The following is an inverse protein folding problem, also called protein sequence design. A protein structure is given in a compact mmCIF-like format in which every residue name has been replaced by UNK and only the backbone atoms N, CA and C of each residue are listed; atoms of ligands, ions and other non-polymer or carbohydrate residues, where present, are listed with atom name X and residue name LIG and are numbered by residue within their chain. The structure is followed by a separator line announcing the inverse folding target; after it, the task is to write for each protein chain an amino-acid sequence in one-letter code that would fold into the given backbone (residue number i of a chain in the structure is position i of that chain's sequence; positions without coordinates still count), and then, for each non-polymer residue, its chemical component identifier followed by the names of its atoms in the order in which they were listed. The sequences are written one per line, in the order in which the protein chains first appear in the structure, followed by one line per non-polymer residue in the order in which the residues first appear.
data_IF_909755521179
#
_entry.id   IF_909755521179
#
_cell.length_a   1.000
_cell.length_b   1.000
_cell.length_c   1.000
_cell.angle_alpha   90.00
_cell.angle_beta   90.00
_cell.angle_gamma   90.00
#
_symmetry.space_group_name_H-M   'P 1'
#
loop_
_entity.id
_entity.type
_entity.pdbx_description
1 polymer ?
#
# COMPACT_ATOMS: atom_id res chain seq x y z
N UNK A 1 -8.99 -13.27 -19.55
CA UNK A 1 -7.41 -13.01 -19.41
C UNK A 1 -7.43 -13.46 -17.63
N UNK A 2 -6.60 -13.44 -17.20
CA UNK A 2 -6.28 -15.19 -16.58
C UNK A 2 -6.82 -14.27 -15.15
N UNK A 3 -8.51 -14.12 -14.96
CA UNK A 3 -8.77 -13.52 -13.03
C UNK A 3 -9.92 -14.95 -12.78
N UNK A 4 -9.57 -16.05 -13.07
CA UNK A 4 -9.83 -17.25 -12.56
C UNK A 4 -9.19 -18.09 -11.20
N UNK A 5 -9.65 -16.64 -10.11
CA UNK A 5 -8.58 -17.06 -8.97
C UNK A 5 -8.82 -15.60 -8.39
N UNK A 6 -9.27 -14.60 -8.51
CA UNK A 6 -9.34 -13.38 -7.97
C UNK A 6 -10.80 -13.10 -7.66
N UNK A 7 -10.81 -13.03 -6.33
CA UNK A 7 -11.96 -12.54 -5.77
C UNK A 7 -12.30 -11.24 -4.98
N UNK A 8 -13.31 -10.96 -5.85
CA UNK A 8 -13.46 -9.03 -5.35
C UNK A 8 -14.15 -9.10 -4.32
N UNK A 9 -13.89 -8.99 -3.06
CA UNK A 9 -14.44 -8.96 -1.75
C UNK A 9 -15.62 -7.77 -1.79
N UNK A 10 -15.42 -7.34 -2.47
CA UNK A 10 -16.91 -6.45 -3.02
C UNK A 10 -18.23 -7.25 -3.72
N UNK A 11 -17.72 -8.58 -3.81
CA UNK A 11 -18.92 -9.01 -4.96
C UNK A 11 -19.34 -10.39 -4.14
N UNK A 12 -18.61 -10.41 -2.71
CA UNK A 12 -18.98 -11.48 -1.89
C UNK A 12 -19.94 -10.88 -0.67
N UNK A 13 -20.16 -10.08 -0.04
CA UNK A 13 -21.05 -9.18 0.73
C UNK A 13 -22.29 -9.06 -0.38
N UNK A 14 -23.34 -8.81 0.12
CA UNK A 14 -24.40 -8.56 -0.87
C UNK A 14 -24.88 -7.05 0.20
N UNK A 15 -24.42 -7.56 1.30
CA UNK A 15 -24.35 -6.22 2.10
C UNK A 15 -23.86 -5.46 2.44
N UNK A 16 -24.45 -4.10 2.35
CA UNK A 16 -23.81 -3.03 2.84
C UNK A 16 -22.86 -3.39 3.90
N UNK A 17 -21.54 -2.45 3.81
CA UNK A 17 -20.90 -2.65 5.22
C UNK A 17 -21.49 -2.23 6.56
N UNK A 18 -21.12 -2.40 7.79
CA UNK A 18 -21.96 -2.22 8.66
C UNK A 18 -21.34 -0.84 9.12
N UNK A 19 -22.38 0.00 9.55
CA UNK A 19 -22.04 1.44 9.88
C UNK A 19 -21.13 1.81 10.81
N UNK A 20 -20.87 0.36 11.56
CA UNK A 20 -20.02 0.72 12.81
C UNK A 20 -18.32 0.63 12.17
N UNK A 21 -18.53 0.10 11.12
CA UNK A 21 -17.26 -0.35 10.08
C UNK A 21 -16.47 1.12 9.36
N UNK A 22 -17.84 2.15 9.20
CA UNK A 22 -17.86 2.94 8.40
C UNK A 22 -17.73 3.98 8.88
N UNK A 23 -17.49 4.46 10.37
CA UNK A 23 -16.97 5.75 10.76
C UNK A 23 -15.57 5.83 10.19
N UNK A 24 -14.47 7.28 11.00
CA UNK A 24 -13.85 8.03 10.38
C UNK A 24 -12.75 7.37 11.22
N UNK A 25 -12.59 6.85 12.05
CA UNK A 25 -11.54 6.51 13.12
C UNK A 25 -11.89 4.59 12.80
N UNK A 26 -12.58 3.98 12.21
CA UNK A 26 -12.37 2.93 11.80
C UNK A 26 -10.92 2.23 11.00
N UNK A 27 -10.15 1.62 11.92
CA UNK A 27 -9.25 0.55 10.76
C UNK A 27 -9.48 0.23 9.75
N UNK A 28 -8.16 0.13 8.81
CA UNK A 28 -8.44 -1.18 7.91
C UNK A 28 -8.59 -2.08 8.05
N UNK A 29 -8.11 -2.18 9.30
CA UNK A 29 -7.79 -3.83 9.74
C UNK A 29 -8.87 -4.71 10.07
N UNK A 30 -9.49 -3.73 11.25
CA UNK A 30 -10.87 -3.79 11.42
C UNK A 30 -12.11 -4.76 10.18
N UNK A 31 -11.84 -3.29 9.11
CA UNK A 31 -12.44 -3.38 8.26
C UNK A 31 -12.32 -4.65 7.48
N UNK A 32 -10.94 -4.94 7.38
CA UNK A 32 -10.64 -6.69 6.62
C UNK A 32 -10.93 -7.80 7.42
N UNK A 33 -10.68 -7.34 9.03
CA UNK A 33 -11.45 -8.83 9.88
C UNK A 33 -12.71 -8.94 9.42
N UNK A 34 -13.80 -8.03 9.11
CA UNK A 34 -15.13 -8.11 9.05
C UNK A 34 -15.13 -9.27 7.80
N UNK A 35 -14.24 -8.25 6.97
CA UNK A 35 -14.42 -9.05 5.30
C UNK A 35 -14.39 -10.79 4.70
N UNK A 36 -13.08 -10.88 6.01
CA UNK A 36 -12.03 -11.92 5.72
C UNK A 36 -13.17 -13.43 6.61
N UNK A 37 -13.61 -12.78 7.68
CA UNK A 37 -14.07 -13.66 8.60
C UNK A 37 -14.36 -15.26 8.03
N UNK A 38 -15.56 -15.05 6.83
CA UNK A 38 -16.01 -16.37 6.48
C UNK A 38 -15.09 -16.37 4.77
N UNK A 39 -14.02 -15.68 4.69
CA UNK A 39 -13.08 -16.65 3.74
C UNK A 39 -12.02 -17.26 3.92
N UNK A 40 -12.26 -18.76 3.52
CA UNK A 40 -11.30 -19.43 3.74
C UNK A 40 -10.50 -20.00 2.72
N UNK A 41 -10.83 -19.95 1.28
CA UNK A 41 -10.58 -20.85 -0.01
C UNK A 41 -9.44 -19.99 -0.82
N UNK A 42 -8.20 -18.66 0.05
CA UNK A 42 -7.64 -17.80 -0.40
C UNK A 42 -6.10 -18.11 0.34
N UNK A 43 -5.00 -18.04 -0.42
CA UNK A 43 -3.94 -17.86 -0.34
C UNK A 43 -3.06 -16.39 0.14
N UNK A 44 -3.23 -15.41 -1.06
CA UNK A 44 -3.04 -14.37 -0.89
C UNK A 44 -3.89 -13.34 -1.07
N UNK A 45 -4.00 -12.20 -0.02
CA UNK A 45 -4.54 -11.09 -0.23
C UNK A 45 -4.14 -9.97 -0.47
N UNK A 46 -4.73 -8.90 -1.50
CA UNK A 46 -4.07 -8.18 -1.82
C UNK A 46 -5.14 -6.67 -1.74
N UNK A 47 -4.76 -5.59 -0.67
CA UNK A 47 -5.61 -4.63 -0.38
C UNK A 47 -5.05 -3.20 -2.06
N UNK A 48 -6.33 -2.94 -2.30
CA UNK A 48 -5.79 -1.70 -3.26
C UNK A 48 -6.66 -0.64 -2.72
N UNK A 49 -6.06 0.23 -2.32
CA UNK A 49 -6.56 1.44 -1.57
C UNK A 49 -7.13 2.51 -2.59
N UNK A 50 -8.25 3.23 -3.14
CA UNK A 50 -8.89 4.00 -3.32
C UNK A 50 -8.37 5.58 -3.50
N UNK A 51 -7.52 5.64 -2.88
CA UNK A 51 -7.24 7.06 -3.00
C UNK A 51 -6.06 7.24 -3.46
N UNK A 52 -5.01 5.95 -3.75
CA UNK A 52 -4.14 5.49 -5.16
C UNK A 52 -4.24 5.47 -6.41
N UNK A 53 -4.96 6.55 -7.15
CA UNK A 53 -5.28 5.82 -8.10
C UNK A 53 -4.40 5.88 -9.76
N UNK A 54 -2.98 6.28 -9.31
CA UNK A 54 -1.88 6.59 -10.24
C UNK A 54 -1.52 5.06 -10.13
N UNK A 55 -1.57 3.79 -9.85
CA UNK A 55 -1.56 2.73 -9.56
C UNK A 55 -1.82 2.37 -11.18
N UNK A 56 -1.19 1.03 -11.78
CA UNK A 56 -1.95 0.40 -12.88
C UNK A 56 -2.35 -1.36 -12.51
N UNK A 57 -2.28 -1.84 -13.46
CA UNK A 57 -2.47 -2.81 -13.37
C UNK A 57 -1.31 -3.70 -13.50
N UNK A 58 -0.49 -3.47 -14.35
CA UNK A 58 0.85 -3.87 -14.62
C UNK A 58 1.63 -3.91 -13.16
N UNK A 59 1.64 -3.02 -12.64
CA UNK A 59 2.17 -2.73 -11.00
C UNK A 59 1.65 -3.66 -10.25
N UNK A 60 0.24 -4.34 -10.19
CA UNK A 60 -0.36 -5.15 -9.17
C UNK A 60 0.01 -6.17 -9.38
N UNK A 61 0.16 -6.40 -11.25
CA UNK A 61 0.59 -8.16 -11.24
C UNK A 61 2.12 -7.78 -11.31
N UNK A 62 3.34 -6.97 -11.09
CA UNK A 62 4.67 -7.37 -10.55
C UNK A 62 4.68 -7.31 -9.26
N UNK A 63 4.26 -6.80 -8.38
CA UNK A 63 4.29 -6.56 -6.93
C UNK A 63 3.06 -8.18 -6.26
N UNK A 64 2.60 -8.62 -6.78
CA UNK A 64 2.11 -10.32 -7.14
C UNK A 64 3.61 -10.80 -7.04
N UNK A 65 4.13 -11.04 -8.47
CA UNK A 65 4.98 -11.90 -8.76
C UNK A 65 5.78 -11.41 -7.51
N UNK A 66 6.52 -10.77 -7.55
CA UNK A 66 7.53 -10.58 -6.26
C UNK A 66 6.92 -11.03 -4.90
N UNK A 67 5.96 -10.53 -4.47
CA UNK A 67 5.26 -11.00 -3.53
C UNK A 67 5.85 -12.75 -3.00
N UNK A 68 5.39 -13.48 -4.28
CA UNK A 68 5.69 -14.79 -4.44
C UNK A 68 7.14 -15.00 -4.35
N UNK A 69 7.19 -14.57 -5.00
CA UNK A 69 8.97 -14.60 -5.40
C UNK A 69 10.10 -14.94 -4.44
N UNK A 70 9.71 -13.76 -3.58
CA UNK A 70 10.22 -13.39 -2.49
C UNK A 70 10.39 -14.00 -1.58
N UNK A 71 9.34 -14.53 -1.00
CA UNK A 71 9.45 -15.67 0.26
C UNK A 71 8.99 -14.68 1.54
N UNK A 72 8.28 -13.44 1.24
CA UNK A 72 7.83 -12.79 2.46
C UNK A 72 6.59 -12.92 3.03
N UNK A 73 6.61 -12.77 3.94
CA UNK A 73 5.03 -12.95 4.67
C UNK A 73 4.36 -11.82 4.36
N UNK A 74 4.37 -10.53 4.10
CA UNK A 74 3.74 -9.11 3.49
C UNK A 74 4.67 -8.13 2.73
N UNK A 75 3.87 -7.61 1.71
CA UNK A 75 4.68 -6.76 1.27
C UNK A 75 3.42 -5.53 0.69
N UNK A 76 4.21 -4.09 0.85
CA UNK A 76 3.66 -2.83 0.32
C UNK A 76 4.33 -2.18 -0.37
N UNK A 77 3.45 -1.52 -1.71
CA UNK A 77 4.05 -0.26 -2.42
C UNK A 77 4.73 0.72 -1.66
N UNK A 78 5.15 1.72 -2.19
CA UNK A 78 6.57 2.44 -1.55
C UNK A 78 6.99 3.22 -2.65
N UNK A 79 7.60 4.57 -2.04
CA UNK A 79 8.38 5.60 -3.23
C UNK A 79 9.43 5.86 -2.24
N UNK A 80 10.70 6.21 -3.62
CA UNK A 80 12.17 6.42 -2.61
C UNK A 80 11.52 8.23 -2.05
N UNK A 81 12.25 8.36 -0.83
CA UNK A 81 12.13 9.67 -0.25
C UNK A 81 13.53 9.94 -0.52
N UNK A 82 13.73 11.42 -1.15
CA UNK A 82 14.79 12.07 -0.99
C UNK A 82 14.72 13.33 -0.32
N UNK A 83 14.34 13.50 0.72
CA UNK A 83 14.14 14.32 1.82
C UNK A 83 15.05 14.33 3.09
N UNK A 84 15.03 15.34 3.90
CA UNK A 84 16.08 15.40 5.34
C UNK A 84 15.14 15.21 5.66
N UNK A 85 14.58 14.11 7.04
CA UNK A 85 13.86 13.87 7.59
C UNK A 85 14.60 14.61 9.06
N UNK A 86 13.78 15.11 10.18
CA UNK A 86 13.92 15.53 11.91
C UNK A 86 12.90 15.14 12.42
N UNK A 87 13.19 14.49 13.39
CA UNK A 87 12.34 14.50 15.09
C UNK A 87 12.71 15.54 15.25
N UNK A 88 11.35 16.53 15.56
CA UNK A 88 11.05 17.82 16.77
C UNK A 88 11.56 17.57 18.14
N UNK A 89 10.89 16.38 18.28
CA UNK A 89 11.09 16.16 20.14
C UNK A 89 12.52 16.00 20.61
N UNK A 90 13.38 15.53 19.58
CA UNK A 90 14.38 14.68 19.98
C UNK A 90 15.53 14.98 19.44
N UNK A 91 15.84 15.72 18.24
CA UNK A 91 16.61 15.81 16.91
C UNK A 91 17.27 14.61 16.48
N UNK A 92 16.60 13.46 16.25
CA UNK A 92 16.84 12.32 15.59
C UNK A 92 16.52 12.94 14.00
N UNK A 93 17.37 12.14 13.18
CA UNK A 93 17.41 12.17 11.77
C UNK A 93 18.07 11.20 10.60
N UNK A 94 17.47 11.05 9.76
CA UNK A 94 17.58 10.12 8.79
C UNK A 94 19.25 10.10 7.79
N UNK A 95 20.09 11.21 8.46
CA UNK A 95 21.37 11.33 8.17
C UNK A 95 22.00 11.80 8.35
N UNK A 96 23.56 11.83 8.09
CA UNK A 96 24.95 11.95 9.42
C UNK A 96 24.63 13.39 8.73
N UNK A 97 24.65 14.84 10.16
CA UNK A 97 24.63 15.95 9.80
C UNK A 97 25.94 16.58 8.97
N UNK A 98 27.38 15.74 9.51
CA UNK A 98 28.48 16.23 9.47
C UNK A 98 29.29 15.63 8.40
N UNK A 99 28.28 14.13 7.62
CA UNK A 99 28.53 14.11 5.95
C UNK A 99 27.18 14.15 5.44
N UNK A 100 27.20 15.32 4.67
CA UNK A 100 25.51 15.51 5.06
C UNK A 100 25.44 15.04 3.28
N UNK A 101 24.83 14.02 2.66
CA UNK A 101 25.11 13.74 1.47
C UNK A 101 23.43 14.69 0.90
N UNK A 102 23.92 14.72 -0.64
CA UNK A 102 23.18 15.04 -1.59
C UNK A 102 21.60 14.58 -1.16
N UNK A 103 20.57 14.95 -1.75
CA UNK A 103 18.95 14.08 -1.79
C UNK A 103 18.71 13.38 -2.47
N UNK A 104 19.14 13.01 -3.91
CA UNK A 104 19.44 11.79 -4.59
C UNK A 104 20.37 10.66 -3.84
N UNK A 105 21.06 10.74 -3.01
CA UNK A 105 21.89 9.84 -2.40
C UNK A 105 20.96 9.17 -1.42
N UNK A 106 19.79 9.68 -1.05
CA UNK A 106 19.36 9.02 0.38
C UNK A 106 18.66 7.59 0.05
N UNK A 107 19.49 6.95 -0.80
CA UNK A 107 18.59 5.51 -1.76
C UNK A 107 18.16 4.61 -0.76
N UNK A 108 17.93 4.66 1.18
CA UNK A 108 17.39 3.55 1.44
C UNK A 108 16.78 3.74 2.55
N UNK A 109 15.95 4.92 1.70
CA UNK A 109 14.89 5.91 2.44
C UNK A 109 13.40 5.34 1.45
N UNK A 110 12.43 4.90 2.32
CA UNK A 110 11.37 4.92 1.52
C UNK A 110 10.02 5.06 2.27
N UNK A 111 8.76 5.82 1.53
CA UNK A 111 7.54 5.42 2.44
C UNK A 111 6.26 4.80 1.67
N UNK A 112 5.35 4.33 2.73
CA UNK A 112 3.89 3.74 2.38
C UNK A 112 3.54 4.73 1.16
N UNK A 113 3.03 4.36 -0.04
CA UNK A 113 2.68 5.22 -1.14
C UNK A 113 0.84 4.82 -0.48
N UNK A 114 0.19 3.78 0.26
CA UNK A 114 -1.18 3.26 0.23
C UNK A 114 -1.53 3.15 -0.99
N UNK A 115 -1.00 2.53 -1.49
CA UNK A 115 -1.18 2.09 -3.15
C UNK A 115 -1.39 0.48 -3.30
N UNK A 116 -0.44 -0.37 -2.61
CA UNK A 116 -1.05 -2.12 -2.86
C UNK A 116 0.28 -2.45 -1.34
N UNK A 117 -0.96 -3.11 -0.45
CA UNK A 117 -0.31 -4.62 0.33
C UNK A 117 -0.65 -5.42 0.10
N UNK A 118 -0.03 -6.55 0.06
CA UNK A 118 0.00 -8.19 -0.35
C UNK A 118 0.53 -8.70 0.74
N UNK A 119 -0.81 -9.69 1.52
CA UNK A 119 -0.38 -10.14 2.78
C UNK A 119 -0.79 -11.79 2.15
N UNK A 120 -0.44 -13.06 3.02
CA UNK A 120 -1.06 -14.59 3.15
C UNK A 120 -2.17 -14.35 3.50
N UNK A 121 -2.86 -15.11 3.61
CA UNK A 121 -3.92 -15.78 4.68
C UNK A 121 -3.77 -16.28 5.34
N UNK A 122 -2.43 -16.93 5.64
CA UNK A 122 -1.61 -17.54 6.87
C UNK A 122 -1.35 -16.53 7.90
N UNK A 123 -0.48 -15.36 7.24
CA UNK A 123 -0.24 -14.45 7.89
C UNK A 123 -1.55 -13.97 8.72
N UNK A 124 -2.15 -13.34 7.88
CA UNK A 124 -3.62 -12.74 8.39
C UNK A 124 -4.27 -13.28 9.11
N UNK A 125 -4.54 -14.69 9.61
CA UNK A 125 -5.16 -15.62 10.56
C UNK A 125 -4.32 -15.65 11.50
N UNK A 126 -3.13 -15.86 11.46
CA UNK A 126 -1.81 -15.79 12.65
C UNK A 126 -1.75 -14.20 13.53
N UNK A 127 -2.05 -13.41 12.53
CA UNK A 127 -1.48 -12.10 13.44
C UNK A 127 -2.60 -10.96 13.17
N UNK A 128 -3.59 -10.70 12.53
CA UNK A 128 -4.75 -10.03 12.61
C UNK A 128 -4.28 -8.69 11.87
N UNK A 129 -3.02 -8.44 11.44
CA UNK A 129 -2.37 -7.02 10.89
C UNK A 129 -1.74 -7.50 9.54
N UNK A 130 -1.69 -6.66 8.44
CA UNK A 130 -1.55 -6.37 7.55
C UNK A 130 0.07 -6.16 6.89
N UNK A 131 0.36 -6.06 7.75
CA UNK A 131 2.03 -5.40 7.79
C UNK A 131 2.59 -6.46 8.79
N UNK A 132 3.96 -6.94 8.70
CA UNK A 132 4.97 -7.77 9.83
C UNK A 132 5.47 -8.78 9.16
N UNK A 133 6.28 -9.79 9.95
CA UNK A 133 7.37 -10.43 9.66
C UNK A 133 8.28 -10.22 8.35
N UNK A 134 8.74 -11.23 7.50
CA UNK A 134 9.45 -10.51 6.20
C UNK A 134 8.98 -9.88 5.43
N UNK A 135 9.20 -8.41 5.01
CA UNK A 135 8.50 -7.50 4.76
C UNK A 135 9.22 -7.05 3.47
N UNK A 136 8.54 -7.34 2.35
CA UNK A 136 8.79 -7.04 0.75
C UNK A 136 8.56 -5.43 0.36
N UNK A 137 9.44 -4.63 -0.28
CA UNK A 137 9.10 -3.45 -0.67
C UNK A 137 9.07 -3.06 -2.39
N UNK A 138 7.90 -3.17 -3.05
CA UNK A 138 7.83 -2.68 -3.93
C UNK A 138 7.57 -1.37 -4.34
N UNK A 139 9.24 -0.63 -4.91
CA UNK A 139 9.66 0.39 -5.25
C UNK A 139 8.46 0.91 -6.21
N UNK A 140 7.65 2.14 -6.13
CA UNK A 140 6.61 2.83 -7.09
C UNK A 140 7.72 4.00 -8.04
N UNK A 141 7.24 4.45 -8.96
CA UNK A 141 7.31 5.65 -9.26
C UNK A 141 7.04 6.71 -8.30
N UNK A 142 7.43 8.03 -8.46
CA UNK A 142 7.51 9.07 -7.54
C UNK A 142 5.89 9.46 -7.84
N UNK A 143 5.38 9.77 -8.85
CA UNK A 143 3.79 10.26 -8.96
C UNK A 143 3.18 9.21 -8.05
N UNK A 144 3.33 8.02 -7.79
CA UNK A 144 2.55 7.09 -7.18
C UNK A 144 3.00 7.92 -5.31
N UNK A 145 3.30 8.30 -5.31
CA UNK A 145 2.99 8.82 -3.55
C UNK A 145 2.02 9.61 -3.67
N UNK A 146 1.29 10.42 -4.38
CA UNK A 146 -0.02 11.39 -4.25
C UNK A 146 -1.32 10.08 -3.89
N UNK A 147 -1.51 10.89 -2.61
CA UNK A 147 -2.81 10.34 -2.12
C UNK A 147 -3.90 11.28 -2.44
N UNK A 148 -5.42 10.85 -2.55
CA UNK A 148 -6.36 11.70 -2.42
C UNK A 148 -6.86 12.18 -1.19
N UNK A 149 -6.30 13.18 -0.40
CA UNK A 149 -7.09 13.22 0.65
C UNK A 149 -7.60 14.62 0.33
N UNK A 150 -7.54 15.50 -0.59
CA UNK A 150 -7.74 16.68 -0.32
C UNK A 150 -8.38 17.13 -1.88
N UNK A 151 -9.20 18.26 -2.13
CA UNK A 151 -9.12 18.37 -3.58
C UNK A 151 -7.64 19.39 -4.71
N UNK A 152 -6.89 19.36 -3.90
CA UNK A 152 -5.95 20.24 -4.36
C UNK A 152 -5.03 18.39 -4.80
N UNK A 153 -4.91 17.03 -3.95
CA UNK A 153 -4.43 16.18 -4.45
C UNK A 153 -5.44 15.50 -5.54
N UNK A 154 -6.50 15.85 -5.91
CA UNK A 154 -7.68 15.42 -6.56
C UNK A 154 -7.08 15.72 -8.61
N UNK A 155 -7.24 17.15 -8.26
CA UNK A 155 -6.35 17.89 -9.23
C UNK A 155 -5.10 17.23 -9.34
N UNK A 156 -4.17 17.36 -9.00
CA UNK A 156 -3.00 16.73 -9.51
C UNK A 156 -2.40 15.45 -10.14
N UNK A 157 -3.51 14.86 -8.98
CA UNK A 157 -3.73 13.06 -9.85
C UNK A 157 -3.90 13.12 -11.12
N UNK A 158 -5.19 14.44 -11.54
CA UNK A 158 -5.74 14.23 -12.96
C UNK A 158 -4.98 14.72 -13.96
N UNK A 159 -3.67 15.37 -13.80
CA UNK A 159 -2.37 15.92 -14.42
C UNK A 159 -1.89 14.66 -14.53
N UNK A 160 -1.93 13.79 -13.82
CA UNK A 160 -0.37 12.78 -13.36
C UNK A 160 -1.08 11.30 -14.71
N UNK A 161 -2.74 11.05 -14.66
CA UNK A 161 -3.67 10.23 -15.45
C UNK A 161 -3.29 10.34 -16.72
N UNK A 162 -3.79 12.20 -16.65
CA UNK A 162 -3.52 12.97 -18.34
C UNK A 162 -2.34 12.38 -19.00
N UNK A 163 -1.62 12.80 -18.15
CA UNK A 163 0.23 12.25 -19.17
C UNK A 163 0.56 10.89 -19.52
N UNK A 164 -0.33 9.84 -18.69
CA UNK A 164 -0.04 8.49 -18.40
C UNK A 164 -1.04 8.13 -19.41
N UNK A 165 -1.91 8.65 -20.30
CA UNK A 165 -2.72 8.21 -21.17
C UNK A 165 -2.57 9.04 -22.21
N UNK A 166 -1.49 10.02 -22.50
CA UNK A 166 -0.87 10.58 -23.69
C UNK A 166 0.30 9.71 -24.75
#
# INVERSE_FOLDING_TARGET
SDDYGILKLDELHSDLRPSELAEDETSTDAVLEWLLKDVEDFDTIVLLQPTSPVRTGKQIDEAIEMFHRGGYDTLLSVVKIHAFQWDISNGQRNYDIWQRPRRQELDNWVEENGSIYIFSMEWWKANKNRLGGEIGFYVMPEESRIQIDTPLDLYLVGKILERQHA
#
